data_IF_270359748090
#
_entry.id   IF_270359748090
#
_cell.length_a   1.000
_cell.length_b   1.000
_cell.length_c   1.000
_cell.angle_alpha   90.00
_cell.angle_beta   90.00
_cell.angle_gamma   90.00
#
_symmetry.space_group_name_H-M   'P 1'
#
loop_
_entity.id
_entity.type
_entity.pdbx_description
1 polymer ?
#
# COMPACT_ATOMS: atom_id res chain seq x y z
N UNK A 1 -24.74 -21.36 -15.67
CA UNK A 1 -24.33 -19.84 -16.35
C UNK A 1 -23.07 -19.65 -15.61
N UNK A 2 -22.14 -18.78 -16.04
CA UNK A 2 -20.94 -18.81 -15.98
C UNK A 2 -21.17 -17.06 -14.78
N UNK A 3 -20.79 -17.50 -13.82
CA UNK A 3 -20.65 -16.50 -12.96
C UNK A 3 -19.46 -14.96 -13.53
N UNK A 4 -19.87 -13.78 -13.86
CA UNK A 4 -19.21 -13.05 -14.18
C UNK A 4 -18.20 -12.86 -12.93
N UNK A 5 -16.63 -12.44 -12.97
CA UNK A 5 -15.83 -11.73 -12.07
C UNK A 5 -15.33 -10.90 -12.54
N UNK A 6 -15.66 -9.78 -12.35
CA UNK A 6 -15.03 -8.42 -12.13
C UNK A 6 -13.48 -8.31 -11.42
N UNK A 7 -12.11 -8.19 -12.16
CA UNK A 7 -11.35 -7.68 -11.78
C UNK A 7 -10.91 -6.13 -11.36
N UNK A 8 -10.85 -6.10 -10.40
CA UNK A 8 -10.00 -4.72 -10.31
C UNK A 8 -8.63 -4.51 -9.89
N UNK A 9 -7.86 -3.82 -10.38
CA UNK A 9 -6.50 -3.50 -10.06
C UNK A 9 -6.08 -2.27 -9.57
N UNK A 10 -5.43 -2.28 -8.04
CA UNK A 10 -4.77 -1.60 -7.45
C UNK A 10 -2.92 -1.62 -7.22
N UNK A 11 -2.46 -0.64 -6.91
CA UNK A 11 -1.14 -0.62 -6.78
C UNK A 11 -0.89 -0.24 -5.32
N UNK A 12 0.17 -1.07 -4.89
CA UNK A 12 0.82 -0.06 -3.06
C UNK A 12 1.81 -0.02 -3.01
N UNK A 13 2.18 0.26 -1.84
CA UNK A 13 3.69 1.01 -1.52
C UNK A 13 3.89 0.29 -0.02
N UNK A 14 4.95 -0.29 0.18
CA UNK A 14 5.61 0.17 1.20
C UNK A 14 6.80 1.33 1.27
N UNK A 15 6.55 1.93 2.30
CA UNK A 15 7.10 3.40 2.30
C UNK A 15 7.96 3.05 3.43
N UNK A 16 9.52 3.67 3.04
CA UNK A 16 10.62 3.75 4.39
C UNK A 16 11.21 4.78 3.92
N UNK A 17 11.40 5.32 5.01
CA UNK A 17 12.06 7.12 4.83
C UNK A 17 13.97 6.74 4.70
N UNK A 18 14.27 7.39 3.90
CA UNK A 18 15.51 7.18 3.95
C UNK A 18 16.81 7.65 4.60
N UNK A 19 16.19 8.33 5.63
CA UNK A 19 17.25 8.42 6.52
C UNK A 19 17.51 7.71 7.60
N UNK A 20 16.80 7.00 7.90
CA UNK A 20 16.91 6.14 8.94
C UNK A 20 17.81 4.94 8.86
N UNK A 21 18.29 4.48 10.08
CA UNK A 21 19.47 3.37 10.14
C UNK A 21 18.09 2.17 10.21
N UNK A 22 18.79 1.14 9.90
CA UNK A 22 18.10 -0.46 9.60
C UNK A 22 17.90 -0.48 10.74
N UNK A 23 17.80 -0.39 12.08
CA UNK A 23 17.55 -0.85 13.35
C UNK A 23 16.18 0.08 13.60
N UNK A 24 16.14 1.31 12.99
CA UNK A 24 14.87 2.39 13.23
C UNK A 24 14.36 2.81 12.08
N UNK A 25 14.76 2.00 11.48
CA UNK A 25 13.70 2.32 9.84
C UNK A 25 12.04 2.35 10.03
N UNK A 26 12.22 3.50 9.42
CA UNK A 26 10.43 3.62 10.04
C UNK A 26 9.45 3.92 8.34
N UNK A 27 8.15 3.30 8.58
CA UNK A 27 7.57 2.81 7.46
C UNK A 27 6.57 3.58 7.44
N UNK A 28 5.64 4.31 6.42
CA UNK A 28 4.27 5.14 6.69
C UNK A 28 3.28 3.74 6.83
N UNK A 29 2.42 4.09 7.17
CA UNK A 29 0.99 4.02 7.29
C UNK A 29 0.04 4.97 7.34
N UNK A 30 -0.70 4.55 6.42
CA UNK A 30 -2.03 5.63 6.79
C UNK A 30 -3.33 4.92 7.13
N UNK A 31 -3.69 5.48 7.97
CA UNK A 31 -4.98 4.91 8.83
C UNK A 31 -6.26 5.08 7.81
N UNK A 32 -7.49 4.95 7.47
CA UNK A 32 -8.59 5.05 6.82
C UNK A 32 -9.57 5.11 7.92
N UNK A 33 -10.55 5.68 7.18
CA UNK A 33 -11.91 6.73 7.96
C UNK A 33 -12.58 5.19 8.91
N UNK A 34 -12.17 3.85 8.72
CA UNK A 34 -13.25 3.18 9.19
C UNK A 34 -12.14 2.91 10.32
N UNK A 35 -11.29 3.49 10.26
CA UNK A 35 -10.31 3.33 11.59
C UNK A 35 -8.87 2.20 11.30
N UNK A 36 -8.85 1.49 9.91
CA UNK A 36 -7.74 0.27 9.86
C UNK A 36 -6.91 1.38 9.33
N UNK A 37 -5.61 0.34 9.70
CA UNK A 37 -3.94 0.60 9.51
C UNK A 37 -3.65 -0.05 8.32
N UNK A 38 -2.80 0.43 7.00
CA UNK A 38 -2.57 0.05 5.78
C UNK A 38 -1.77 0.82 5.13
N UNK A 39 -1.22 0.15 3.84
CA UNK A 39 -0.25 0.83 3.12
C UNK A 39 -0.60 1.81 2.00
N UNK A 40 -0.56 3.25 1.58
CA UNK A 40 -0.79 3.96 0.28
C UNK A 40 -0.88 2.94 -0.95
N UNK A 41 -2.26 3.09 -1.20
CA UNK A 41 -2.32 2.33 -2.80
C UNK A 41 -4.03 3.21 -3.17
N UNK A 42 -3.98 2.29 -4.35
CA UNK A 42 -5.01 3.05 -5.20
C UNK A 42 -5.26 2.21 -6.52
N UNK A 43 -6.30 2.63 -7.37
CA UNK A 43 -6.50 1.76 -8.24
C UNK A 43 -5.81 2.48 -9.80
N UNK A 44 -5.67 1.58 -10.46
CA UNK A 44 -4.96 1.83 -11.68
C UNK A 44 -5.78 2.30 -12.42
N UNK A 45 -5.70 3.42 -13.73
CA UNK A 45 -6.68 3.99 -14.54
C UNK A 45 -6.21 3.45 -15.83
N UNK A 46 -7.16 3.43 -16.43
CA UNK A 46 -6.86 2.85 -17.93
C UNK A 46 -5.43 3.88 -18.89
N UNK A 47 -5.08 2.45 -18.91
CA UNK A 47 -3.73 3.67 -19.71
C UNK A 47 -2.60 3.40 -19.21
N UNK A 48 -2.57 3.43 -17.59
CA UNK A 48 -1.62 3.64 -17.13
C UNK A 48 -0.68 1.94 -16.51
N UNK A 49 0.74 2.19 -16.61
CA UNK A 49 1.98 1.19 -16.01
C UNK A 49 1.54 1.16 -13.99
N UNK A 50 2.11 0.25 -13.68
CA UNK A 50 1.88 -0.16 -12.31
C UNK A 50 2.21 1.21 -11.65
N UNK A 51 3.44 1.38 -12.28
CA UNK A 51 4.79 2.36 -11.48
C UNK A 51 4.33 3.70 -11.49
N UNK A 52 3.27 4.03 -12.47
CA UNK A 52 3.01 5.34 -12.90
C UNK A 52 1.71 5.48 -11.93
N UNK A 53 0.64 4.24 -12.03
CA UNK A 53 -0.59 4.37 -10.70
C UNK A 53 -0.23 4.62 -9.26
N UNK A 54 1.24 4.21 -8.97
CA UNK A 54 1.86 3.98 -7.74
C UNK A 54 2.72 5.37 -7.70
N UNK A 55 2.99 6.10 -8.56
CA UNK A 55 3.66 7.24 -8.36
C UNK A 55 2.42 8.45 -7.71
N UNK A 56 1.53 8.32 -8.61
CA UNK A 56 0.04 9.34 -8.80
C UNK A 56 -0.88 9.05 -7.54
N UNK A 57 -0.89 8.14 -6.72
CA UNK A 57 -1.89 7.18 -5.81
C UNK A 57 -1.06 7.49 -4.64
N UNK A 58 0.34 7.67 -4.29
CA UNK A 58 1.02 8.10 -3.20
C UNK A 58 0.99 10.01 -3.15
N UNK A 59 1.57 10.09 -4.50
CA UNK A 59 1.16 11.45 -4.13
C UNK A 59 -0.10 12.39 -3.94
N UNK A 60 -1.71 11.77 -4.36
CA UNK A 60 -2.65 11.97 -4.38
C UNK A 60 -3.02 11.73 -2.64
N UNK A 61 -2.50 10.78 -2.10
CA UNK A 61 -2.80 10.40 -0.93
C UNK A 61 -1.91 10.95 0.41
N UNK A 62 -0.80 11.35 0.15
CA UNK A 62 0.46 11.32 1.40
C UNK A 62 0.97 13.07 0.41
N UNK A 63 1.38 13.52 -0.55
CA UNK A 63 1.83 14.42 -0.63
C UNK A 63 3.59 14.38 -1.47
N UNK A 64 3.60 13.38 -0.98
CA UNK A 64 4.93 12.59 -1.13
C UNK A 64 5.26 11.87 -2.65
N UNK A 65 6.17 13.51 -3.27
CA UNK A 65 6.31 13.24 -4.85
C UNK A 65 7.91 13.13 -5.36
N UNK A 66 8.51 12.39 -4.60
CA UNK A 66 10.09 12.14 -4.40
C UNK A 66 10.42 10.52 -4.37
N UNK A 67 9.32 9.90 -4.65
CA UNK A 67 9.41 8.18 -4.17
C UNK A 67 10.36 7.35 -5.44
N UNK A 68 11.03 6.93 -4.79
CA UNK A 68 11.89 6.08 -5.45
C UNK A 68 11.52 4.32 -4.91
N UNK A 69 11.22 4.00 -6.27
CA UNK A 69 10.68 2.60 -6.26
C UNK A 69 11.74 1.73 -6.23
N UNK A 70 12.13 0.52 -5.77
CA UNK A 70 13.07 -0.32 -5.50
C UNK A 70 12.83 -1.43 -6.14
N UNK A 71 11.67 -2.09 -5.40
CA UNK A 71 11.52 -3.52 -5.92
C UNK A 71 10.18 -4.11 -5.60
N UNK A 72 9.20 -4.75 -6.43
CA UNK A 72 8.34 -5.53 -6.75
C UNK A 72 8.48 -6.64 -5.06
N UNK A 73 7.11 -6.67 -4.29
CA UNK A 73 7.22 -7.28 -3.01
C UNK A 73 6.48 -8.56 -3.70
N UNK A 74 5.21 -8.26 -4.17
CA UNK A 74 4.42 -9.01 -4.31
C UNK A 74 2.77 -8.73 -4.22
N UNK A 75 2.01 -9.63 -4.58
CA UNK A 75 0.28 -9.35 -4.85
C UNK A 75 -0.64 -10.07 -3.81
N UNK A 76 -1.50 -9.26 -3.92
CA UNK A 76 -2.50 -9.90 -2.58
C UNK A 76 -3.80 -9.85 -3.41
N UNK A 77 -5.00 -10.97 -3.20
CA UNK A 77 -6.00 -10.68 -4.05
C UNK A 77 -7.38 -11.12 -2.66
N UNK A 78 -8.10 -10.10 -3.49
CA UNK A 78 -9.76 -9.84 -2.08
C UNK A 78 -10.64 -10.16 -3.27
N UNK A 79 -11.29 -11.22 -2.73
CA UNK A 79 -12.58 -11.53 -3.27
C UNK A 79 -13.79 -11.11 -2.48
N UNK A 80 -14.93 -10.23 -2.88
CA UNK A 80 -15.79 -9.78 -2.75
C UNK A 80 -17.43 -9.69 -2.87
N UNK A 81 -18.51 -9.62 -2.69
CA UNK A 81 -19.83 -9.45 -3.25
C UNK A 81 -20.42 -8.34 -3.06
N UNK A 82 -20.62 -7.53 -4.51
CA UNK A 82 -21.14 -6.38 -4.92
C UNK A 82 -22.87 -6.33 -4.21
N UNK A 83 -24.03 -5.39 -4.31
CA UNK A 83 -25.31 -5.44 -4.18
C UNK A 83 -26.23 -6.05 -4.74
N UNK A 84 -25.05 -6.08 -6.21
CA UNK A 84 -26.02 -6.82 -7.30
C UNK A 84 -25.85 -8.28 -7.41
N UNK A 85 -25.32 -9.20 -6.32
CA UNK A 85 -24.96 -10.43 -6.67
C UNK A 85 -23.82 -10.72 -7.04
N UNK A 86 -22.89 -10.15 -7.82
CA UNK A 86 -21.78 -10.09 -8.78
C UNK A 86 -21.15 -10.38 -7.34
N UNK A 87 -20.04 -11.37 -7.94
CA UNK A 87 -18.30 -11.89 -7.23
C UNK A 87 -17.60 -10.20 -8.15
N UNK A 88 -16.92 -9.84 -7.29
CA UNK A 88 -15.67 -8.86 -7.38
C UNK A 88 -14.26 -9.65 -7.33
N UNK A 89 -13.21 -9.29 -7.59
CA UNK A 89 -11.94 -9.81 -7.62
C UNK A 89 -11.07 -8.50 -7.11
N UNK A 90 -10.15 -8.29 -6.27
CA UNK A 90 -9.29 -7.11 -6.43
C UNK A 90 -8.20 -7.29 -5.99
N UNK A 91 -7.38 -7.35 -7.04
CA UNK A 91 -5.94 -7.69 -6.99
C UNK A 91 -5.03 -6.78 -6.40
N UNK A 92 -3.75 -6.15 -5.44
CA UNK A 92 -2.89 -5.37 -5.21
C UNK A 92 -1.49 -5.93 -5.68
N UNK A 93 -0.88 -5.11 -6.30
CA UNK A 93 0.95 -5.20 -6.46
C UNK A 93 1.30 -4.50 -5.36
N UNK A 94 1.97 -4.63 -4.38
CA UNK A 94 2.84 -3.90 -3.86
C UNK A 94 4.01 -3.78 -3.92
N UNK A 95 4.86 -2.48 -4.10
CA UNK A 95 6.09 -2.62 -4.42
C UNK A 95 6.84 -1.74 -3.04
N UNK A 96 8.22 -2.27 -2.93
CA UNK A 96 8.75 -1.32 -1.78
C UNK A 96 9.57 0.02 -2.61
N UNK A 97 9.31 0.88 -1.65
CA UNK A 97 9.54 2.66 -1.95
C UNK A 97 10.47 3.16 -0.61
N UNK A 98 11.31 4.14 -1.08
CA UNK A 98 11.79 4.91 -0.15
C UNK A 98 11.70 6.64 -0.75
N UNK A 99 11.93 7.12 0.45
CA UNK A 99 11.34 8.30 0.02
C UNK A 99 12.17 9.57 0.89
N UNK A 100 12.69 10.86 1.02
CA UNK A 100 13.71 11.74 1.44
C UNK A 100 12.94 12.54 2.31
N UNK A 101 11.72 12.41 2.35
CA UNK A 101 10.28 13.47 2.48
C UNK A 101 9.63 12.87 3.47
N UNK A 102 9.62 13.25 4.72
CA UNK A 102 9.02 12.86 5.85
C UNK A 102 7.50 13.62 6.31
N UNK A 103 7.08 14.93 5.84
CA UNK A 103 6.11 15.33 5.84
C UNK A 103 5.28 14.94 5.29
N UNK A 104 4.08 14.44 5.57
CA UNK A 104 2.85 13.79 4.91
C UNK A 104 1.51 14.49 5.09
N UNK A 105 0.81 14.69 3.80
CA UNK A 105 -0.17 15.50 3.99
C UNK A 105 -1.14 14.63 3.30
N UNK A 106 -2.20 13.60 4.50
CA UNK A 106 -3.53 12.56 4.09
C UNK A 106 -4.74 13.52 2.86
N UNK A 107 -4.73 12.75 2.30
CA UNK A 107 -6.37 13.35 1.42
C UNK A 107 -7.20 12.63 2.42
N UNK A 108 -8.47 13.44 1.55
CA UNK A 108 -9.96 13.14 2.38
C UNK A 108 -10.24 11.44 2.82
N UNK A 109 -9.53 10.78 2.11
CA UNK A 109 -10.01 9.13 2.28
C UNK A 109 -9.31 8.95 3.44
N UNK A 110 -8.28 9.45 4.48
CA UNK A 110 -7.96 9.14 5.27
C UNK A 110 -7.94 9.33 6.30
N UNK A 111 -7.59 9.16 7.41
CA UNK A 111 -8.35 9.91 8.99
C UNK A 111 -6.76 10.71 9.73
N UNK A 112 -6.03 9.71 9.49
CA UNK A 112 -4.32 9.78 10.32
C UNK A 112 -3.40 9.11 9.55
N UNK A 113 -2.00 9.46 9.83
CA UNK A 113 -0.69 8.61 9.04
C UNK A 113 0.20 8.36 10.60
N UNK A 114 1.25 7.75 10.39
CA UNK A 114 2.02 7.00 10.90
C UNK A 114 3.31 6.75 10.21
N UNK A 115 4.39 7.45 10.90
CA UNK A 115 5.61 6.75 11.02
C UNK A 115 6.41 5.92 12.00
N UNK A 116 6.54 4.38 11.68
CA UNK A 116 6.01 3.38 12.76
C UNK A 116 7.70 2.39 12.37
N UNK A 117 8.29 1.73 13.28
CA UNK A 117 9.31 0.65 13.16
C UNK A 117 8.60 -0.47 12.49
N UNK A 118 9.55 -1.34 11.79
CA UNK A 118 9.12 -2.68 11.19
C UNK A 118 7.94 -3.81 12.28
N UNK A 119 8.26 -3.25 13.57
CA UNK A 119 7.98 -3.94 14.45
C UNK A 119 6.53 -3.74 15.04
N UNK A 120 6.34 -2.43 15.23
CA UNK A 120 5.17 -1.63 15.30
C UNK A 120 4.35 -1.35 14.05
N UNK A 121 4.58 -1.45 12.86
CA UNK A 121 3.90 -1.75 11.49
C UNK A 121 2.64 -2.85 12.21
N UNK A 122 3.98 -4.09 11.82
CA UNK A 122 3.20 -5.33 11.83
C UNK A 122 2.32 -5.29 13.38
N UNK A 123 2.32 -4.75 14.49
CA UNK A 123 1.43 -4.63 15.63
C UNK A 123 0.38 -3.46 15.20
N UNK A 124 0.12 -2.76 13.95
CA UNK A 124 -0.90 -1.77 13.51
C UNK A 124 -1.68 -2.18 12.69
N UNK A 125 -1.15 -2.90 11.52
CA UNK A 125 -1.65 -3.57 10.66
C UNK A 125 -2.75 -4.33 10.90
N UNK A 126 -4.09 -4.22 10.81
CA UNK A 126 -5.12 -4.87 10.43
C UNK A 126 -5.86 -6.41 10.23
N UNK A 127 -5.51 -6.26 9.07
CA UNK A 127 -5.35 -6.86 8.03
C UNK A 127 -4.02 -8.31 7.89
N UNK A 128 -4.59 -9.00 7.40
CA UNK A 128 -3.69 -10.07 7.57
C UNK A 128 -2.61 -10.08 6.52
N UNK A 129 -3.50 -10.19 5.80
CA UNK A 129 -2.68 -10.30 4.31
C UNK A 129 -1.71 -8.89 4.05
N UNK A 130 -2.31 -7.87 4.68
CA UNK A 130 -1.09 -6.60 4.19
C UNK A 130 0.14 -7.02 5.40
N UNK A 131 0.13 -7.81 7.15
CA UNK A 131 1.14 -8.20 7.26
C UNK A 131 1.97 -9.55 6.36
N UNK A 132 1.28 -10.16 5.87
CA UNK A 132 2.05 -10.84 4.98
C UNK A 132 2.53 -10.07 3.79
N UNK A 133 2.37 -9.33 3.38
CA UNK A 133 3.58 -8.58 2.49
C UNK A 133 4.83 -7.79 2.97
N UNK A 134 4.28 -7.36 4.41
CA UNK A 134 5.11 -6.83 4.96
C UNK A 134 6.44 -7.42 5.11
N UNK A 135 6.40 -8.72 5.61
CA UNK A 135 7.17 -9.91 5.96
C UNK A 135 7.91 -10.29 4.70
N UNK A 136 7.29 -10.17 3.89
CA UNK A 136 7.48 -10.77 2.74
C UNK A 136 8.42 -10.25 1.96
N UNK A 137 8.15 -8.99 1.90
CA UNK A 137 9.75 -8.09 2.00
C UNK A 137 10.67 -7.84 2.94
N UNK A 138 10.27 -8.07 3.87
CA UNK A 138 11.63 -8.57 5.01
C UNK A 138 12.33 -9.31 4.47
N UNK A 139 11.49 -10.61 4.23
CA UNK A 139 12.13 -12.10 4.05
C UNK A 139 13.67 -11.93 2.81
N UNK A 140 13.01 -11.10 1.96
CA UNK A 140 13.26 -11.02 0.54
C UNK A 140 14.69 -9.82 0.85
N UNK A 141 15.10 -9.52 2.13
CA UNK A 141 16.20 -8.57 2.83
C UNK A 141 16.14 -6.89 1.67
N UNK A 142 14.81 -6.91 1.54
CA UNK A 142 14.77 -5.44 1.16
C UNK A 142 14.43 -4.16 2.20
N UNK A 143 14.30 -4.46 3.52
CA UNK A 143 14.21 -3.40 4.56
C UNK A 143 14.81 -4.52 5.54
#
# INVERSE_FOLDING_TARGET
MLQKVALEQSVGAVIKYKYDNTESAQFLLLKNRRGFWGFPQGHKEKGETELQTLVREVREETGISDLDIQSHIGKIMYSFFKGDGMRSEKEVSFYFAITSTRQVRISEEHADFTWVTLKDAFGLLDHAKLKQILDKGHKKGLY
#
